data_IF_627636341464
#
_entry.id   IF_627636341464
#
_cell.length_a   1.000
_cell.length_b   1.000
_cell.length_c   1.000
_cell.angle_alpha   90.00
_cell.angle_beta   90.00
_cell.angle_gamma   90.00
#
_symmetry.space_group_name_H-M   'P 1'
#
loop_
_entity.id
_entity.type
_entity.pdbx_description
1 polymer ?
#
# COMPACT_ATOMS: atom_id res chain seq x y z
N UNK A 1 -2.04 8.75 -9.93
CA UNK A 1 -1.28 7.84 -8.74
C UNK A 1 -2.79 7.32 -7.92
N UNK A 2 -2.04 7.11 -6.85
CA UNK A 2 -2.45 5.96 -5.90
C UNK A 2 -1.91 6.02 -4.82
N UNK A 3 -3.39 5.51 -3.22
CA UNK A 3 -2.74 5.56 -2.33
C UNK A 3 -2.26 3.96 -1.68
N UNK A 4 -1.11 3.98 -0.82
CA UNK A 4 -0.93 3.41 -0.56
C UNK A 4 -1.16 2.86 1.41
N UNK A 5 -2.00 1.95 1.34
CA UNK A 5 -2.06 1.98 3.20
C UNK A 5 -1.33 0.15 3.29
N UNK A 6 -0.25 0.42 5.07
CA UNK A 6 0.16 -0.61 5.22
C UNK A 6 -0.09 -0.92 6.36
N UNK A 7 -0.15 -1.92 6.75
CA UNK A 7 -0.97 -2.52 8.55
C UNK A 7 0.60 -3.44 8.35
N UNK A 8 0.97 -2.91 9.96
CA UNK A 8 2.41 -3.68 10.11
C UNK A 8 2.09 -3.52 11.66
N UNK A 9 1.85 -4.29 12.04
CA UNK A 9 1.25 -5.59 13.59
C UNK A 9 0.16 -4.35 14.18
N UNK A 10 0.97 -3.17 14.88
CA UNK A 10 0.08 -2.07 15.42
C UNK A 10 0.00 -0.99 15.20
N UNK A 11 0.83 -0.41 14.15
CA UNK A 11 1.11 0.59 12.69
C UNK A 11 0.16 0.74 11.46
N UNK A 12 -0.83 1.63 11.44
CA UNK A 12 -0.95 2.00 9.91
C UNK A 12 0.03 2.53 9.49
N UNK A 13 0.32 2.55 8.46
CA UNK A 13 1.25 3.71 7.09
C UNK A 13 0.00 4.10 6.00
N UNK A 14 -0.47 5.11 6.18
CA UNK A 14 -0.90 5.42 4.67
C UNK A 14 0.04 6.72 4.01
N UNK A 15 0.54 6.12 2.58
CA UNK A 15 1.00 6.86 1.53
C UNK A 15 0.48 6.80 -0.04
N UNK A 16 -0.25 8.13 0.02
CA UNK A 16 -0.97 8.87 -0.89
C UNK A 16 -0.14 9.24 -1.87
N UNK A 17 -0.21 9.59 -3.83
CA UNK A 17 0.55 10.02 -4.39
C UNK A 17 1.45 9.00 -5.28
N UNK A 18 1.12 7.79 -4.43
CA UNK A 18 2.16 6.45 -4.95
C UNK A 18 2.56 6.19 -6.21
N UNK A 19 3.39 5.76 -7.03
CA UNK A 19 3.75 5.54 -8.42
C UNK A 19 2.90 4.01 -7.96
N UNK A 20 1.97 3.21 -9.34
CA UNK A 20 1.74 2.04 -9.37
C UNK A 20 3.22 0.80 -9.17
N UNK A 21 4.33 1.35 -10.07
CA UNK A 21 5.56 0.70 -10.18
C UNK A 21 6.02 0.98 -8.34
N UNK A 22 6.03 1.53 -7.82
CA UNK A 22 6.50 2.11 -6.39
C UNK A 22 5.55 1.11 -5.66
N UNK A 23 4.65 1.06 -5.54
CA UNK A 23 3.69 -0.25 -4.81
C UNK A 23 4.18 -2.14 -5.04
N UNK A 24 4.10 -2.25 -6.58
CA UNK A 24 4.77 -3.26 -7.17
C UNK A 24 6.14 -3.36 -6.70
N UNK A 25 7.14 -2.94 -6.43
CA UNK A 25 8.79 -3.13 -5.47
C UNK A 25 8.46 -2.97 -3.87
N UNK A 26 7.10 -2.45 -3.56
CA UNK A 26 7.01 -2.26 -2.15
C UNK A 26 6.34 -3.82 -1.58
N UNK A 27 5.49 -4.38 -2.63
CA UNK A 27 4.92 -5.50 -2.37
C UNK A 27 6.31 -6.97 -2.62
N UNK A 28 6.83 -6.35 -3.28
CA UNK A 28 7.76 -8.15 -3.52
C UNK A 28 9.23 -7.86 -2.49
N UNK A 29 9.59 -6.66 -2.01
CA UNK A 29 10.34 -6.26 -1.20
C UNK A 29 9.31 -7.36 0.05
N UNK A 30 8.21 -6.39 0.58
CA UNK A 30 7.84 -7.32 1.46
C UNK A 30 7.47 -8.82 1.36
N UNK A 31 7.54 -9.68 1.14
CA UNK A 31 7.17 -10.94 0.39
C UNK A 31 8.77 -12.14 0.72
N UNK A 32 9.90 -10.95 0.22
CA UNK A 32 11.12 -11.36 0.13
C UNK A 32 11.72 -11.45 1.53
N UNK A 33 10.80 -10.55 2.65
CA UNK A 33 11.31 -10.40 4.07
C UNK A 33 10.56 -11.95 4.95
N UNK A 34 11.06 -12.99 4.77
CA UNK A 34 10.68 -13.82 5.91
C UNK A 34 10.84 -13.58 7.83
N UNK A 35 11.73 -12.90 7.87
CA UNK A 35 11.51 -12.67 9.35
C UNK A 35 10.81 -11.93 10.01
N UNK A 36 9.74 -11.50 9.74
CA UNK A 36 8.68 -10.68 10.05
C UNK A 36 7.17 -11.14 10.06
N UNK A 37 5.76 -10.65 10.54
CA UNK A 37 4.93 -11.07 10.37
C UNK A 37 4.94 -10.16 9.01
N UNK A 38 4.75 -10.29 7.88
CA UNK A 38 4.57 -9.72 6.40
C UNK A 38 3.31 -8.71 6.85
N UNK A 39 3.68 -7.18 6.45
CA UNK A 39 2.69 -6.27 6.64
C UNK A 39 1.54 -6.36 5.56
N UNK A 40 0.82 -6.36 5.93
CA UNK A 40 -0.70 -6.23 4.91
C UNK A 40 -0.87 -5.04 4.42
N UNK A 41 -0.93 -5.26 2.89
CA UNK A 41 -0.58 -4.46 1.92
C UNK A 41 -1.80 -3.63 1.18
N UNK A 42 -2.46 -2.87 1.22
CA UNK A 42 -3.42 -2.31 0.42
C UNK A 42 -2.87 -1.42 -0.73
N UNK A 43 -3.30 -1.37 -1.99
CA UNK A 43 -3.49 -0.46 -2.87
C UNK A 43 -4.77 -0.29 -3.14
N UNK A 44 -5.20 1.59 -3.14
CA UNK A 44 -6.10 1.83 -3.73
C UNK A 44 -5.73 2.76 -5.15
N UNK A 45 -5.94 2.69 -6.03
CA UNK A 45 -5.62 3.42 -7.23
C UNK A 45 -6.39 4.74 -7.16
N UNK A 46 -6.12 6.48 -6.88
CA UNK A 46 -6.51 7.32 -6.96
C UNK A 46 -7.58 7.41 -8.35
N UNK A 47 -8.76 6.89 -8.01
CA UNK A 47 -9.64 6.88 -9.05
C UNK A 47 -10.25 7.93 -8.30
N UNK A 48 -10.22 9.23 -9.04
CA UNK A 48 -10.98 10.66 -8.79
C UNK A 48 -12.34 10.05 -8.36
N UNK A 49 -12.70 9.98 -6.79
CA UNK A 49 -13.79 9.13 -6.63
C UNK A 49 -14.51 10.51 -6.53
N UNK A 50 -15.01 11.44 -7.68
CA UNK A 50 -16.58 12.07 -7.53
C UNK A 50 -17.57 10.91 -6.82
N UNK A 51 -17.15 10.58 -5.81
CA UNK A 51 -18.22 10.13 -4.40
C UNK A 51 -19.29 11.13 -4.42
N UNK A 52 -20.01 11.27 -5.57
CA UNK A 52 -21.30 11.48 -5.52
C UNK A 52 -22.49 10.25 -5.56
N UNK A 53 -23.08 10.62 -4.75
CA UNK A 53 -24.41 9.76 -5.12
C UNK A 53 -24.26 8.64 -3.56
#
# INVERSE_FOLDING_TARGET
MGTVVIFDQDQMTVLEDISKTAYLQMKKKAKERPDKPAPYILWREDVSFEYGY
#
